data_IF_634204182191
#
_entry.id   IF_634204182191
#
_cell.length_a   1.000
_cell.length_b   1.000
_cell.length_c   1.000
_cell.angle_alpha   90.00
_cell.angle_beta   90.00
_cell.angle_gamma   90.00
#
_symmetry.space_group_name_H-M   'P 1'
#
loop_
_entity.id
_entity.type
_entity.pdbx_description
1 polymer ?
#
# COMPACT_ATOMS: atom_id res chain seq x y z
N UNK A 1 -2.03 -37.02 29.21
CA UNK A 1 -3.59 -36.15 28.50
C UNK A 1 -4.23 -36.77 27.83
N UNK A 2 -5.44 -37.49 27.86
CA UNK A 2 -6.56 -37.97 26.91
C UNK A 2 -7.23 -36.81 25.91
N UNK A 3 -6.49 -36.77 24.69
CA UNK A 3 -6.96 -35.67 23.92
C UNK A 3 -8.83 -35.87 23.70
N UNK A 4 -9.10 -34.39 24.79
CA UNK A 4 -10.50 -34.11 24.09
C UNK A 4 -10.61 -33.88 22.62
N UNK A 5 -12.23 -34.15 22.29
CA UNK A 5 -12.68 -33.84 21.04
C UNK A 5 -12.65 -32.24 20.98
N UNK A 6 -13.11 -31.70 21.83
CA UNK A 6 -13.02 -30.29 22.57
C UNK A 6 -11.77 -29.47 22.15
N UNK A 7 -10.42 -29.60 22.80
CA UNK A 7 -9.69 -29.28 22.84
C UNK A 7 -9.27 -29.44 21.21
N UNK A 8 -9.50 -30.36 20.29
CA UNK A 8 -8.94 -30.62 18.92
C UNK A 8 -10.03 -29.51 18.10
N UNK A 9 -10.68 -29.25 18.67
CA UNK A 9 -11.87 -28.72 17.97
C UNK A 9 -11.21 -27.34 18.07
N UNK A 10 -11.25 -26.84 19.56
CA UNK A 10 -10.23 -25.19 19.92
C UNK A 10 -9.09 -25.16 18.91
N UNK A 11 -8.10 -26.04 18.84
CA UNK A 11 -6.86 -25.79 18.77
C UNK A 11 -7.26 -25.49 17.00
N UNK A 12 -8.29 -26.30 16.05
CA UNK A 12 -8.63 -25.75 14.58
C UNK A 12 -9.20 -24.44 14.95
N UNK A 13 -9.70 -23.73 15.47
CA UNK A 13 -10.56 -22.97 15.39
C UNK A 13 -9.69 -21.73 15.46
N UNK A 14 -8.77 -22.12 16.34
CA UNK A 14 -7.19 -20.95 16.66
C UNK A 14 -6.44 -20.89 15.41
N UNK A 15 -6.48 -22.13 14.74
CA UNK A 15 -5.50 -22.34 13.52
C UNK A 15 -6.32 -21.88 12.48
N UNK A 16 -7.52 -21.80 12.38
CA UNK A 16 -8.66 -20.86 11.30
C UNK A 16 -8.52 -19.59 11.41
N UNK A 17 -8.61 -18.74 12.48
CA UNK A 17 -8.27 -17.51 12.62
C UNK A 17 -6.99 -17.09 12.17
N UNK A 18 -6.01 -18.31 12.94
CA UNK A 18 -4.18 -17.69 11.97
C UNK A 18 -4.65 -17.81 10.39
N UNK A 19 -5.17 -17.95 10.15
CA UNK A 19 -5.22 -18.65 8.60
C UNK A 19 -5.69 -17.32 7.94
N UNK A 20 -7.00 -16.78 8.38
CA UNK A 20 -7.36 -15.67 7.90
C UNK A 20 -6.79 -14.11 8.23
N UNK A 21 -5.52 -14.33 9.37
CA UNK A 21 -4.66 -13.36 9.86
C UNK A 21 -4.19 -13.39 8.64
N UNK A 22 -2.99 -14.30 8.47
CA UNK A 22 -2.00 -14.69 7.32
C UNK A 22 -2.92 -13.92 5.81
N UNK A 23 -4.06 -14.66 5.45
CA UNK A 23 -4.57 -14.02 4.56
C UNK A 23 -4.72 -12.53 4.04
N UNK A 24 -5.22 -11.93 5.59
CA UNK A 24 -5.37 -10.34 5.67
C UNK A 24 -4.12 -9.61 5.25
N UNK A 25 -3.20 -10.58 5.99
CA UNK A 25 -1.67 -9.72 5.35
C UNK A 25 -1.36 -9.82 3.76
N UNK A 26 -1.65 -11.13 3.49
CA UNK A 26 -1.44 -11.08 1.75
C UNK A 26 -1.81 -10.33 1.07
N UNK A 27 -3.48 -9.70 1.30
CA UNK A 27 -4.38 -8.84 0.86
C UNK A 27 -3.64 -7.50 0.75
N UNK A 28 -2.55 -7.05 2.18
CA UNK A 28 -2.21 -6.13 2.47
C UNK A 28 -0.51 -5.75 1.29
N UNK A 29 -0.33 -6.85 1.31
CA UNK A 29 0.82 -7.01 0.50
C UNK A 29 0.94 -7.07 -1.16
N UNK A 30 -0.67 -7.33 -1.55
CA UNK A 30 -0.98 -7.42 -2.76
C UNK A 30 -1.12 -6.14 -3.27
N UNK A 31 -1.96 -5.16 -2.09
CA UNK A 31 -2.07 -4.12 -2.49
C UNK A 31 -0.79 -3.31 -2.51
N UNK A 32 0.14 -3.43 -2.32
CA UNK A 32 1.52 -2.86 -2.00
C UNK A 32 1.95 -3.37 -3.14
N UNK A 33 2.42 -4.40 -3.51
CA UNK A 33 2.68 -5.04 -5.17
C UNK A 33 2.16 -4.17 -6.50
N UNK A 34 0.59 -3.83 -5.92
CA UNK A 34 0.14 -3.10 -7.29
C UNK A 34 0.63 -1.32 -7.40
N UNK A 35 0.81 -1.24 -5.80
CA UNK A 35 1.28 0.39 -5.68
C UNK A 35 2.48 0.92 -6.47
N UNK A 36 3.49 0.29 -6.20
CA UNK A 36 4.47 0.15 -5.87
C UNK A 36 5.11 0.15 -7.23
N UNK A 37 4.72 -1.37 -7.85
CA UNK A 37 5.36 -1.77 -8.53
C UNK A 37 6.67 -2.55 -9.10
N UNK A 38 6.76 -3.06 -8.15
CA UNK A 38 8.73 -2.87 -7.93
C UNK A 38 9.41 -3.61 -8.51
N UNK A 39 10.30 -3.55 -9.35
CA UNK A 39 11.19 -4.63 -10.38
C UNK A 39 11.49 -5.71 -9.90
N UNK A 40 12.16 -6.88 -10.49
CA UNK A 40 11.96 -7.96 -10.35
C UNK A 40 12.52 -8.32 -8.58
N UNK A 41 13.88 -7.86 -8.62
CA UNK A 41 14.09 -7.55 -7.21
C UNK A 41 13.86 -7.35 -6.30
N UNK A 42 12.83 -6.30 -5.85
CA UNK A 42 11.95 -5.88 -5.21
C UNK A 42 10.79 -6.34 -5.10
N UNK A 43 10.23 -7.64 -5.72
CA UNK A 43 8.98 -8.50 -5.77
C UNK A 43 9.39 -9.57 -5.10
N UNK A 44 10.67 -9.86 -5.48
CA UNK A 44 11.17 -11.12 -4.79
C UNK A 44 11.98 -10.83 -3.02
N UNK A 45 12.35 -9.37 -2.64
CA UNK A 45 12.24 -9.10 -1.75
C UNK A 45 10.90 -8.56 -0.84
N UNK A 46 9.74 -8.40 -1.61
CA UNK A 46 8.50 -8.17 -0.87
C UNK A 46 7.64 -10.03 -0.30
N UNK A 47 7.73 -10.52 -1.44
CA UNK A 47 7.67 -12.24 -1.18
C UNK A 47 8.70 -12.62 0.25
N UNK A 48 9.52 -12.54 0.51
CA UNK A 48 10.54 -13.26 1.19
C UNK A 48 9.87 -12.41 2.58
N UNK A 49 9.59 -11.24 2.88
CA UNK A 49 9.54 -10.63 4.36
C UNK A 49 7.60 -10.74 4.21
N UNK A 50 6.75 -11.14 2.85
CA UNK A 50 5.60 -12.12 3.46
C UNK A 50 5.55 -13.39 4.14
N UNK A 51 6.85 -14.04 3.17
CA UNK A 51 7.31 -15.73 3.60
C UNK A 51 7.26 -15.44 5.33
N UNK A 52 8.56 -14.97 5.53
CA UNK A 52 8.69 -14.40 7.50
C UNK A 52 7.36 -13.79 8.07
N UNK A 53 6.75 -13.18 7.75
CA UNK A 53 5.90 -12.51 8.20
C UNK A 53 4.70 -13.76 8.73
N UNK A 54 3.72 -14.28 7.72
CA UNK A 54 3.60 -15.77 7.79
C UNK A 54 3.83 -16.64 8.45
N UNK A 55 5.49 -17.30 8.40
CA UNK A 55 5.67 -18.03 9.34
C UNK A 55 5.67 -17.60 10.80
N UNK A 56 5.97 -16.35 11.21
CA UNK A 56 5.94 -16.01 12.35
C UNK A 56 4.21 -15.97 12.39
N UNK A 57 3.60 -15.43 12.24
CA UNK A 57 2.37 -15.32 12.32
C UNK A 57 1.82 -17.38 12.30
N UNK A 58 1.98 -18.18 11.82
CA UNK A 58 1.50 -19.42 11.88
C UNK A 58 2.32 -19.93 12.78
N UNK A 59 3.92 -19.78 13.33
CA UNK A 59 4.35 -20.50 14.68
C UNK A 59 3.58 -19.59 15.83
N UNK A 60 3.20 -18.35 15.85
CA UNK A 60 2.45 -18.11 17.30
C UNK A 60 1.00 -18.53 17.06
N UNK A 61 0.44 -18.85 16.30
CA UNK A 61 -1.17 -19.77 16.62
C UNK A 61 -0.72 -20.93 16.54
N UNK A 62 0.50 -21.78 16.02
CA UNK A 62 0.60 -22.88 16.70
C UNK A 62 0.74 -23.10 18.05
N UNK A 63 2.00 -22.07 19.02
CA UNK A 63 2.04 -21.55 20.22
C UNK A 63 0.71 -21.73 20.85
N UNK A 64 0.19 -20.96 20.30
CA UNK A 64 -1.26 -20.75 21.61
C UNK A 64 -2.43 -21.74 21.02
N UNK A 65 -2.11 -22.57 20.14
CA UNK A 65 -3.26 -23.30 19.70
C UNK A 65 -2.63 -24.70 20.63
N UNK A 66 -1.83 -25.58 20.58
CA UNK A 66 -0.87 -26.63 20.83
C UNK A 66 0.12 -26.34 21.70
N UNK A 67 0.72 -25.61 22.34
CA UNK A 67 2.21 -25.46 22.39
C UNK A 67 3.57 -25.68 21.75
N UNK A 68 2.99 -24.76 20.27
CA UNK A 68 3.59 -25.00 19.09
C UNK A 68 4.07 -27.02 18.45
N UNK A 69 2.86 -27.94 18.81
CA UNK A 69 2.82 -28.85 18.54
C UNK A 69 2.25 -29.11 17.24
N UNK A 70 3.47 -29.64 16.03
CA UNK A 70 2.86 -29.29 14.64
C UNK A 70 1.83 -30.73 14.23
N UNK A 71 0.42 -30.41 14.19
CA UNK A 71 -0.76 -31.81 14.09
C UNK A 71 -1.38 -31.76 13.05
N UNK A 72 -1.81 -32.60 11.96
CA UNK A 72 -2.46 -32.22 11.04
C UNK A 72 -3.59 -31.43 10.82
N UNK A 73 -4.84 -31.62 11.43
CA UNK A 73 -5.95 -30.49 11.86
C UNK A 73 -5.51 -29.19 12.01
N UNK A 74 -4.30 -28.91 12.19
CA UNK A 74 -4.10 -27.51 12.72
C UNK A 74 -3.69 -26.80 11.02
N UNK A 75 -2.84 -27.57 10.07
CA UNK A 75 -2.27 -27.39 8.90
C UNK A 75 -3.98 -27.16 8.16
N UNK A 76 -4.98 -28.42 8.39
CA UNK A 76 -6.01 -27.69 7.78
C UNK A 76 -6.54 -26.76 8.19
N UNK A 77 -6.72 -26.04 9.32
CA UNK A 77 -7.45 -24.86 9.71
C UNK A 77 -7.11 -24.14 9.39
N UNK A 78 -5.63 -23.86 9.22
CA UNK A 78 -5.03 -22.94 8.30
C UNK A 78 -5.21 -22.72 6.95
N UNK A 79 -5.32 -23.67 6.55
CA UNK A 79 -5.75 -23.85 4.46
C UNK A 79 -7.02 -23.61 4.56
N UNK A 80 -7.86 -23.80 5.69
CA UNK A 80 -9.42 -23.73 5.45
C UNK A 80 -9.86 -22.37 5.86
N UNK A 81 -8.93 -21.50 7.34
CA UNK A 81 -9.08 -20.21 6.98
C UNK A 81 -8.80 -19.28 5.96
N UNK A 82 -7.14 -19.59 5.16
CA UNK A 82 -7.06 -18.93 4.15
C UNK A 82 -8.11 -18.73 2.63
N UNK A 83 -8.54 -20.04 2.37
CA UNK A 83 -9.18 -20.37 1.61
C UNK A 83 -10.61 -19.89 1.76
N UNK A 84 -10.93 -19.88 2.98
CA UNK A 84 -12.51 -19.01 3.40
C UNK A 84 -12.47 -17.57 3.53
N UNK A 85 -11.01 -16.81 3.63
CA UNK A 85 -11.07 -15.34 3.90
C UNK A 85 -10.79 -15.41 1.94
N UNK A 86 -9.86 -16.47 1.41
CA UNK A 86 -9.97 -15.29 -0.15
C UNK A 86 -10.98 -15.50 -1.25
N UNK A 87 -11.86 -16.43 -0.70
CA UNK A 87 -13.00 -16.65 -1.62
C UNK A 87 -14.37 -15.26 -1.07
N UNK A 88 -14.37 -15.22 -0.09
CA UNK A 88 -15.29 -14.37 0.94
C UNK A 88 -15.10 -13.19 1.25
N UNK A 89 -14.39 -13.29 1.57
CA UNK A 89 -13.97 -11.48 2.32
C UNK A 89 -12.64 -10.76 1.59
N UNK A 90 -11.60 -11.32 1.09
CA UNK A 90 -10.86 -10.51 0.20
C UNK A 90 -11.33 -9.49 -0.65
N UNK A 91 -12.47 -10.10 -1.55
CA UNK A 91 -13.18 -9.05 -2.74
C UNK A 91 -13.50 -7.98 -1.53
N UNK A 92 -13.75 -7.66 -0.46
CA UNK A 92 -14.23 -7.01 0.58
C UNK A 92 -13.33 -6.14 1.12
N UNK A 93 -12.37 -6.78 1.36
CA UNK A 93 -11.54 -6.19 2.07
C UNK A 93 -10.55 -5.29 1.22
N UNK A 94 -10.70 -5.85 0.06
CA UNK A 94 -9.33 -5.22 -1.15
C UNK A 94 -10.28 -3.74 -1.76
N UNK A 95 -11.64 -4.09 -1.77
CA UNK A 95 -12.25 -2.59 -1.89
C UNK A 95 -12.37 -1.40 -1.17
N UNK A 96 -11.85 -1.79 0.23
CA UNK A 96 -12.22 -1.21 0.87
C UNK A 96 -10.34 -0.45 1.49
N UNK A 97 -9.67 -1.37 0.96
CA UNK A 97 -7.54 -0.88 1.35
C UNK A 97 -7.75 -0.21 -0.01
N UNK A 98 -8.02 -0.43 -1.44
CA UNK A 98 -8.16 0.65 -2.21
C UNK A 98 -8.97 1.93 -2.32
N UNK A 99 -9.88 1.99 -1.33
CA UNK A 99 -10.82 3.45 -1.04
C UNK A 99 -9.85 4.01 -0.29
N UNK A 100 -9.65 3.29 0.93
CA UNK A 100 -8.18 4.42 1.36
C UNK A 100 -7.49 4.59 0.88
N UNK A 101 -6.65 4.10 -0.11
CA UNK A 101 -5.80 4.54 -1.09
C UNK A 101 -6.14 5.53 -1.57
N UNK A 102 -7.00 5.27 -2.63
CA UNK A 102 -7.71 6.89 -2.92
C UNK A 102 -7.59 7.88 -2.55
N UNK A 103 -8.08 7.67 -1.17
CA UNK A 103 -8.50 8.90 -0.25
C UNK A 103 -7.05 9.77 -0.07
N UNK A 104 -6.24 8.81 0.78
CA UNK A 104 -4.52 9.72 1.41
C UNK A 104 -4.33 9.43 -0.41
N UNK A 105 -4.21 9.31 -1.32
CA UNK A 105 -3.37 9.64 -2.78
C UNK A 105 -3.99 11.40 -2.75
N UNK A 106 -5.68 11.11 -3.14
CA UNK A 106 -6.17 12.54 -3.18
C UNK A 106 -5.63 13.68 -2.28
N UNK A 107 -5.71 13.19 -0.74
CA UNK A 107 -5.27 13.95 0.21
C UNK A 107 -4.18 14.61 0.16
N UNK A 108 -3.58 13.70 -0.30
CA UNK A 108 -1.81 14.13 -0.28
C UNK A 108 -1.62 15.24 -1.76
N UNK A 109 -2.05 15.17 -2.45
CA UNK A 109 -2.22 15.67 -3.94
C UNK A 109 -2.47 17.05 -3.89
N UNK A 110 -3.60 17.07 -2.97
CA UNK A 110 -4.75 18.64 -2.37
C UNK A 110 -3.59 19.31 -1.15
N UNK A 111 -2.51 18.64 -0.40
CA UNK A 111 -1.82 19.30 0.21
C UNK A 111 -1.04 19.99 -0.34
N UNK A 112 -0.23 18.81 -1.24
CA UNK A 112 0.94 19.48 -1.83
C UNK A 112 0.55 20.41 -2.97
N UNK A 113 -1.10 20.87 -3.63
CA UNK A 113 -1.59 21.59 -4.56
C UNK A 113 -1.53 23.03 -3.81
N UNK A 114 -1.97 22.71 -2.46
CA UNK A 114 -2.03 24.29 -1.34
C UNK A 114 -0.80 24.48 -0.87
N UNK A 115 -0.09 23.65 -0.99
CA UNK A 115 1.27 24.15 -0.49
C UNK A 115 2.17 24.82 -1.64
N UNK A 116 2.18 24.14 -2.83
CA UNK A 116 2.88 24.91 -4.03
C UNK A 116 2.03 25.63 -4.58
N UNK A 117 1.01 26.04 -4.60
CA UNK A 117 0.25 27.19 -5.18
C UNK A 117 0.59 28.49 -4.86
N UNK A 118 1.00 29.10 -3.70
CA UNK A 118 1.84 30.43 -3.46
C UNK A 118 2.97 30.37 -3.83
N UNK A 119 3.84 29.64 -4.04
CA UNK A 119 4.89 29.56 -4.87
C UNK A 119 4.92 29.78 -6.18
N UNK A 120 3.66 29.29 -6.87
CA UNK A 120 3.50 29.33 -8.41
C UNK A 120 3.04 30.71 -8.42
N UNK A 121 2.53 31.12 -7.34
CA UNK A 121 1.44 33.17 -7.36
C UNK A 121 2.52 33.88 -7.33
N UNK A 122 3.74 33.93 -6.69
CA UNK A 122 4.80 34.37 -6.39
C UNK A 122 5.73 34.63 -7.84
N UNK A 123 5.94 33.45 -8.58
CA UNK A 123 6.31 33.07 -9.80
C UNK A 123 6.06 34.15 -10.43
N UNK A 124 4.54 33.68 -10.90
CA UNK A 124 3.70 34.30 -11.42
C UNK A 124 4.09 36.08 -12.02
N UNK A 125 3.58 36.60 -10.41
CA UNK A 125 3.95 37.81 -10.75
C UNK A 125 5.14 38.47 -10.59
N UNK A 126 6.56 37.95 -10.31
CA UNK A 126 7.82 38.44 -10.74
C UNK A 126 8.16 38.22 -12.54
N UNK A 127 7.02 37.54 -13.06
CA UNK A 127 7.44 37.06 -14.22
C UNK A 127 6.96 38.23 -15.07
N UNK A 128 6.43 39.06 -14.72
CA UNK A 128 5.87 40.32 -15.49
C UNK A 128 6.62 41.64 -15.31
N UNK A 129 7.46 41.62 -14.32
CA UNK A 129 8.03 42.41 -14.15
C UNK A 129 9.66 42.31 -15.07
N UNK A 130 9.86 41.13 -14.85
CA UNK A 130 11.03 40.03 -15.47
C UNK A 130 10.71 40.22 -17.16
N UNK A 131 9.65 39.95 -17.67
CA UNK A 131 9.24 40.18 -18.88
C UNK A 131 9.78 41.86 -19.48
N UNK A 132 9.14 42.63 -19.02
CA UNK A 132 9.04 44.15 -19.11
C UNK A 132 11.04 44.39 -19.40
N UNK A 133 11.88 43.89 -18.21
CA UNK A 133 13.35 43.72 -18.06
C UNK A 133 13.97 43.12 -19.59
N UNK A 134 12.87 42.47 -19.69
CA UNK A 134 13.96 41.51 -20.64
C UNK A 134 13.29 41.89 -22.05
N UNK A 135 12.38 42.71 -22.88
CA UNK A 135 12.65 43.72 -23.61
C UNK A 135 13.09 44.95 -23.20
N UNK A 136 13.62 45.56 -22.42
CA UNK A 136 14.42 46.26 -21.97
C UNK A 136 15.97 46.45 -22.53
N UNK A 137 16.34 45.44 -22.27
CA UNK A 137 17.87 44.00 -22.25
C UNK A 137 18.07 43.10 -23.32
N UNK A 138 17.38 43.63 -24.18
CA UNK A 138 17.38 42.96 -25.76
C UNK A 138 17.51 41.20 -25.24
N UNK A 139 17.08 40.39 -24.13
CA UNK A 139 17.43 38.81 -24.05
C UNK A 139 16.42 38.75 -24.76
N UNK A 140 16.15 36.97 -24.96
CA UNK A 140 15.31 36.46 -26.01
C UNK A 140 14.28 35.84 -24.81
N UNK A 141 13.28 36.87 -24.82
CA UNK A 141 11.56 36.28 -23.70
C UNK A 141 11.18 35.17 -24.22
N UNK A 142 11.99 34.31 -25.14
CA UNK A 142 11.59 33.04 -25.42
C UNK A 142 12.23 32.11 -24.55
N UNK A 143 13.20 32.22 -23.38
CA UNK A 143 13.91 31.94 -22.37
C UNK A 143 13.01 32.01 -21.32
N UNK A 144 12.35 33.02 -21.19
CA UNK A 144 11.12 33.63 -19.71
C UNK A 144 10.19 32.71 -20.20
N UNK A 145 9.19 32.62 -21.76
CA UNK A 145 8.24 31.54 -21.55
C UNK A 145 8.71 30.23 -21.52
N UNK A 146 9.87 29.44 -21.71
CA UNK A 146 10.17 27.93 -21.51
C UNK A 146 9.86 27.79 -20.12
N UNK A 147 10.72 28.84 -19.37
CA UNK A 147 10.22 28.43 -17.82
C UNK A 147 9.01 28.58 -17.53
N UNK A 148 7.65 29.04 -17.78
CA UNK A 148 6.49 29.68 -17.02
C UNK A 148 6.15 28.65 -18.14
N UNK A 149 6.40 28.02 -18.91
CA UNK A 149 5.54 27.21 -19.37
C UNK A 149 5.89 25.62 -18.65
N UNK A 150 6.78 25.32 -18.48
CA UNK A 150 7.47 23.98 -17.77
C UNK A 150 6.68 24.02 -16.39
N UNK A 151 6.15 25.39 -15.72
CA UNK A 151 5.17 25.34 -14.83
C UNK A 151 3.44 24.95 -14.83
N UNK A 152 3.15 25.58 -16.45
CA UNK A 152 1.86 25.07 -16.66
C UNK A 152 1.48 23.67 -17.03
N UNK A 153 2.56 23.10 -17.65
CA UNK A 153 2.54 21.83 -17.71
C UNK A 153 2.30 20.78 -16.20
N UNK A 154 2.54 21.56 -14.94
CA UNK A 154 2.05 20.84 -13.98
C UNK A 154 0.81 21.25 -14.02
N UNK A 155 0.21 22.57 -14.10
CA UNK A 155 -1.45 22.52 -14.13
C UNK A 155 -1.81 21.67 -15.04
N UNK A 156 -1.83 20.81 -16.23
CA UNK A 156 -2.79 20.51 -16.88
C UNK A 156 -2.83 18.34 -16.89
N UNK A 157 -1.72 18.24 -15.83
CA UNK A 157 -1.99 16.73 -15.31
C UNK A 157 -3.07 16.35 -14.15
N UNK A 158 -4.89 16.44 -14.77
CA UNK A 158 -5.63 15.88 -14.40
C UNK A 158 -6.02 14.22 -14.46
#
# INVERSE_FOLDING_TARGET
MVMNVESQLYSFLVMLYGGIIIAILYDIYKLFRFILRPKRIGTDIGDIIYWILATIVFIFFLYVSNYAEIRFYSFLGLLIGILLYDIFLSPIVMKILLFFYKVIKNTVIWVYKIASYPFVAIYKILSVPLRYISKVLGIPGKLINNTISHFNIFKRKK
#
